data_IF_658288493636
#
_entry.id   IF_658288493636
#
_cell.length_a   1.000
_cell.length_b   1.000
_cell.length_c   1.000
_cell.angle_alpha   90.00
_cell.angle_beta   90.00
_cell.angle_gamma   90.00
#
_symmetry.space_group_name_H-M   'P 1'
#
loop_
_entity.id
_entity.type
_entity.pdbx_description
1 polymer ?
2 polymer ?
3 polymer ?
4 polymer ?
5 non-polymer ?
6 non-polymer ?
7 non-polymer ?
8 non-polymer ?
9 non-polymer ?
10 non-polymer ?
11 water ?
#
loop_
_entity_poly.entity_id
_entity_poly.type
_entity_poly.pdbx_seq_one_letter_code
_entity_poly.pdbx_strand_id
2 'polydeoxyribonucleotide' '(DC)(DG)(DG)(DC)(DC)(DT)(DA)(DC)(DG)' ?
3 'polydeoxyribonucleotide' '(DC)(DG)(DT)(DA)' ?
4 'polydeoxyribonucleotide' '(DG)(DC)(DC)(DG)' ?
#
# COMPACT_ATOMS: atom_id res chain seq x y z
N UNK A 11 0.70 -6.10 -26.94
CA UNK A 11 -0.71 -5.92 -26.60
C UNK A 11 -0.84 -5.39 -25.18
N UNK A 12 -0.47 -6.23 -24.22
CA UNK A 12 -0.55 -5.84 -22.81
C UNK A 12 0.61 -4.91 -22.51
N UNK A 13 0.34 -3.68 -22.05
CA UNK A 13 1.42 -2.75 -21.77
C UNK A 13 2.27 -3.25 -20.63
N UNK A 14 3.54 -2.81 -20.63
CA UNK A 14 4.53 -3.35 -19.71
C UNK A 14 4.46 -2.73 -18.31
N UNK A 15 4.02 -1.48 -18.19
CA UNK A 15 3.92 -0.82 -16.90
C UNK A 15 2.50 -0.92 -16.33
N UNK A 16 2.39 -1.10 -15.02
CA UNK A 16 1.07 -1.23 -14.42
C UNK A 16 0.23 0.04 -14.56
N UNK A 17 0.86 1.19 -14.68
CA UNK A 17 0.14 2.45 -14.81
C UNK A 17 -0.40 2.70 -16.21
N UNK A 18 -0.12 1.79 -17.15
CA UNK A 18 -0.62 1.89 -18.50
C UNK A 18 -1.84 1.02 -18.74
N UNK A 19 -2.32 0.33 -17.72
CA UNK A 19 -3.42 -0.60 -17.95
C UNK A 19 -4.36 -0.58 -16.75
N UNK A 20 -5.66 -0.70 -17.00
CA UNK A 20 -6.62 -0.76 -15.91
C UNK A 20 -6.49 -2.07 -15.15
N UNK A 21 -6.48 -1.99 -13.83
CA UNK A 21 -6.46 -3.17 -12.98
C UNK A 21 -7.61 -3.06 -11.99
N UNK A 22 -8.69 -3.81 -12.19
CA UNK A 22 -9.84 -3.73 -11.29
C UNK A 22 -9.58 -4.49 -9.99
N UNK A 23 -10.46 -4.22 -9.02
CA UNK A 23 -10.38 -4.90 -7.73
C UNK A 23 -10.67 -6.39 -7.86
N UNK A 24 -11.70 -6.73 -8.61
CA UNK A 24 -12.07 -8.12 -8.87
C UNK A 24 -11.59 -8.52 -10.25
N UNK A 25 -10.87 -9.64 -10.32
CA UNK A 25 -10.29 -10.06 -11.58
C UNK A 25 -10.43 -11.57 -11.67
N UNK A 26 -9.82 -12.15 -12.71
CA UNK A 26 -10.15 -13.51 -13.12
C UNK A 26 -9.04 -14.53 -12.89
N UNK A 27 -7.95 -14.17 -12.20
CA UNK A 27 -6.80 -15.04 -12.12
C UNK A 27 -6.23 -15.05 -10.71
N UNK A 28 -7.11 -15.05 -9.71
CA UNK A 28 -6.66 -14.89 -8.33
C UNK A 28 -5.73 -16.01 -7.89
N UNK A 29 -6.05 -17.26 -8.26
CA UNK A 29 -5.19 -18.37 -7.85
C UNK A 29 -3.77 -18.20 -8.35
N UNK A 30 -3.62 -17.83 -9.63
CA UNK A 30 -2.29 -17.63 -10.20
C UNK A 30 -1.58 -16.44 -9.59
N UNK A 31 -2.27 -15.31 -9.46
CA UNK A 31 -1.63 -14.12 -8.93
C UNK A 31 -1.22 -14.33 -7.46
N UNK A 32 -2.06 -15.04 -6.69
CA UNK A 32 -1.71 -15.25 -5.28
C UNK A 32 -0.44 -16.09 -5.15
N UNK A 33 -0.28 -17.09 -6.03
CA UNK A 33 0.92 -17.92 -5.99
C UNK A 33 2.16 -17.10 -6.32
N UNK A 34 2.09 -16.28 -7.36
CA UNK A 34 3.23 -15.45 -7.70
C UNK A 34 3.55 -14.46 -6.59
N UNK A 35 2.52 -13.94 -5.90
CA UNK A 35 2.73 -13.00 -4.79
C UNK A 35 3.37 -13.69 -3.57
N UNK A 36 3.10 -14.98 -3.35
CA UNK A 36 3.85 -15.74 -2.35
C UNK A 36 5.35 -15.69 -2.68
N UNK A 37 5.70 -16.04 -3.93
CA UNK A 37 7.10 -16.03 -4.32
C UNK A 37 7.69 -14.62 -4.22
N UNK A 38 6.91 -13.58 -4.53
CA UNK A 38 7.41 -12.21 -4.39
C UNK A 38 7.72 -11.90 -2.92
N UNK A 39 6.78 -12.21 -2.02
CA UNK A 39 6.96 -11.99 -0.59
C UNK A 39 8.19 -12.74 -0.08
N UNK A 40 8.34 -14.00 -0.49
CA UNK A 40 9.49 -14.79 -0.07
C UNK A 40 10.79 -14.20 -0.59
N UNK A 41 10.77 -13.68 -1.81
CA UNK A 41 11.96 -13.03 -2.33
C UNK A 41 12.33 -11.83 -1.48
N UNK A 42 11.33 -11.04 -1.05
CA UNK A 42 11.59 -9.94 -0.14
C UNK A 42 12.20 -10.41 1.18
N UNK A 43 11.69 -11.52 1.71
CA UNK A 43 12.20 -12.04 2.99
C UNK A 43 13.66 -12.42 2.89
N UNK A 44 14.13 -12.77 1.70
CA UNK A 44 15.52 -13.15 1.51
C UNK A 44 16.37 -11.99 1.01
N UNK A 45 15.79 -10.80 0.90
CA UNK A 45 16.53 -9.61 0.52
C UNK A 45 16.68 -9.38 -0.95
N UNK A 46 15.88 -10.01 -1.81
CA UNK A 46 15.97 -9.73 -3.25
C UNK A 46 14.79 -8.86 -3.68
N UNK A 47 15.01 -7.55 -3.67
CA UNK A 47 13.96 -6.67 -4.10
C UNK A 47 13.75 -6.69 -5.61
N UNK A 48 14.75 -7.14 -6.38
CA UNK A 48 14.51 -7.28 -7.82
C UNK A 48 13.58 -8.44 -8.16
N UNK A 49 13.85 -9.62 -7.59
CA UNK A 49 12.95 -10.75 -7.81
C UNK A 49 11.56 -10.45 -7.26
N UNK A 50 11.47 -9.81 -6.09
CA UNK A 50 10.16 -9.43 -5.56
C UNK A 50 9.40 -8.59 -6.59
N UNK A 51 10.08 -7.61 -7.19
CA UNK A 51 9.42 -6.72 -8.12
C UNK A 51 8.92 -7.48 -9.34
N UNK A 52 9.76 -8.37 -9.90
CA UNK A 52 9.30 -9.11 -11.08
C UNK A 52 8.08 -9.95 -10.76
N UNK A 53 8.10 -10.69 -9.63
CA UNK A 53 6.97 -11.55 -9.33
C UNK A 53 5.71 -10.71 -9.05
N UNK A 54 5.86 -9.55 -8.40
CA UNK A 54 4.74 -8.64 -8.21
C UNK A 54 4.21 -8.14 -9.55
N UNK A 55 5.12 -7.78 -10.47
CA UNK A 55 4.67 -7.29 -11.77
C UNK A 55 3.98 -8.38 -12.57
N UNK A 56 4.52 -9.61 -12.53
CA UNK A 56 3.88 -10.71 -13.24
C UNK A 56 2.48 -10.98 -12.70
N UNK A 57 2.35 -11.00 -11.36
CA UNK A 57 1.03 -11.18 -10.75
C UNK A 57 0.07 -10.10 -11.21
N UNK A 58 0.55 -8.86 -11.28
CA UNK A 58 -0.28 -7.73 -11.64
C UNK A 58 -0.76 -7.83 -13.09
N UNK A 59 0.12 -8.32 -13.97
CA UNK A 59 -0.28 -8.54 -15.37
C UNK A 59 -1.48 -9.47 -15.44
N UNK A 60 -1.49 -10.54 -14.63
CA UNK A 60 -2.61 -11.46 -14.67
C UNK A 60 -3.90 -10.81 -14.16
N UNK A 61 -3.79 -9.89 -13.18
CA UNK A 61 -4.98 -9.20 -12.70
C UNK A 61 -5.59 -8.31 -13.78
N UNK A 62 -4.80 -7.92 -14.78
CA UNK A 62 -5.30 -7.03 -15.82
C UNK A 62 -5.88 -7.77 -17.01
N UNK A 63 -5.74 -9.09 -17.06
CA UNK A 63 -6.26 -9.85 -18.19
C UNK A 63 -7.79 -9.93 -18.12
N UNK A 64 -8.45 -9.99 -19.28
CA UNK A 64 -9.93 -9.98 -19.27
C UNK A 64 -10.57 -11.31 -18.93
N UNK A 65 -9.82 -12.40 -18.93
CA UNK A 65 -10.39 -13.73 -18.81
C UNK A 65 -9.45 -14.61 -18.00
N UNK A 66 -9.93 -15.75 -17.51
CA UNK A 66 -9.05 -16.69 -16.84
C UNK A 66 -8.02 -17.27 -17.80
N UNK A 67 -6.79 -17.36 -17.33
CA UNK A 67 -5.77 -18.13 -18.03
C UNK A 67 -6.06 -19.60 -17.79
N UNK A 68 -6.26 -20.34 -18.86
CA UNK A 68 -6.49 -21.78 -18.77
C UNK A 68 -5.44 -22.60 -19.50
N UNK A 69 -4.63 -21.99 -20.35
CA UNK A 69 -3.60 -22.70 -21.09
C UNK A 69 -2.33 -21.87 -21.08
N UNK A 70 -1.18 -22.57 -21.01
CA UNK A 70 0.11 -21.89 -20.98
C UNK A 70 0.29 -21.00 -22.21
N UNK A 71 -0.33 -21.36 -23.33
CA UNK A 71 -0.33 -20.56 -24.55
C UNK A 71 -0.67 -19.10 -24.28
N UNK A 72 -1.60 -18.86 -23.35
CA UNK A 72 -2.12 -17.51 -23.13
C UNK A 72 -1.12 -16.60 -22.46
N UNK A 73 0.04 -17.10 -22.02
CA UNK A 73 1.09 -16.26 -21.47
C UNK A 73 2.02 -15.70 -22.52
N UNK A 74 2.03 -16.28 -23.72
CA UNK A 74 3.02 -15.89 -24.71
C UNK A 74 2.99 -14.40 -24.95
N UNK A 75 4.16 -13.78 -24.89
CA UNK A 75 4.29 -12.36 -25.15
C UNK A 75 3.95 -11.46 -23.98
N UNK A 76 3.40 -11.97 -22.89
CA UNK A 76 3.03 -11.10 -21.79
C UNK A 76 4.28 -10.52 -21.12
N UNK A 77 4.27 -9.24 -20.79
CA UNK A 77 5.42 -8.66 -20.08
C UNK A 77 5.58 -9.26 -18.70
N UNK A 78 6.86 -9.42 -18.31
CA UNK A 78 7.29 -9.89 -17.00
C UNK A 78 7.06 -11.37 -16.78
N UNK A 79 6.69 -12.11 -17.82
CA UNK A 79 6.65 -13.56 -17.80
C UNK A 79 7.87 -14.11 -18.54
N UNK A 80 8.73 -14.78 -17.79
CA UNK A 80 9.86 -15.50 -18.31
C UNK A 80 9.81 -16.94 -17.86
N UNK A 81 10.98 -17.59 -17.83
CA UNK A 81 11.00 -19.01 -17.55
C UNK A 81 10.38 -19.34 -16.20
N UNK A 82 10.69 -18.54 -15.18
CA UNK A 82 10.32 -18.90 -13.82
C UNK A 82 8.84 -18.67 -13.57
N UNK A 83 8.34 -17.46 -13.85
CA UNK A 83 6.92 -17.18 -13.65
C UNK A 83 6.04 -18.07 -14.52
N UNK A 84 6.50 -18.38 -15.74
CA UNK A 84 5.72 -19.25 -16.61
C UNK A 84 5.63 -20.66 -16.05
N UNK A 85 6.75 -21.17 -15.50
CA UNK A 85 6.72 -22.52 -14.96
C UNK A 85 5.76 -22.61 -13.77
N UNK A 86 5.71 -21.57 -12.95
CA UNK A 86 4.76 -21.57 -11.84
C UNK A 86 3.34 -21.68 -12.36
N UNK A 87 2.98 -20.84 -13.34
CA UNK A 87 1.65 -20.93 -13.92
C UNK A 87 1.42 -22.31 -14.54
N UNK A 88 2.40 -22.82 -15.28
CA UNK A 88 2.28 -24.13 -15.91
C UNK A 88 1.90 -25.19 -14.88
N UNK A 89 2.64 -25.24 -13.78
CA UNK A 89 2.38 -26.26 -12.76
C UNK A 89 1.01 -26.09 -12.14
N UNK A 90 0.61 -24.84 -11.90
CA UNK A 90 -0.72 -24.61 -11.34
C UNK A 90 -1.80 -25.08 -12.31
N UNK A 91 -1.62 -24.82 -13.60
CA UNK A 91 -2.62 -25.23 -14.58
C UNK A 91 -2.69 -26.74 -14.71
N UNK A 92 -1.52 -27.40 -14.69
CA UNK A 92 -1.42 -28.82 -14.95
C UNK A 92 -1.83 -29.64 -13.75
N UNK A 93 -1.49 -29.17 -12.56
CA UNK A 93 -1.60 -29.96 -11.35
C UNK A 93 -2.40 -29.30 -10.24
N UNK A 94 -2.73 -28.02 -10.35
CA UNK A 94 -3.44 -27.34 -9.31
C UNK A 94 -2.58 -26.85 -8.17
N UNK A 95 -1.28 -27.09 -8.23
CA UNK A 95 -0.35 -26.74 -7.17
C UNK A 95 1.02 -26.57 -7.79
N UNK A 96 1.83 -25.69 -7.22
CA UNK A 96 3.21 -25.51 -7.65
C UNK A 96 4.12 -25.90 -6.49
N UNK A 97 5.02 -26.85 -6.76
CA UNK A 97 5.84 -27.43 -5.70
C UNK A 97 6.64 -26.35 -4.97
N UNK A 98 7.29 -25.45 -5.73
CA UNK A 98 8.06 -24.37 -5.11
C UNK A 98 7.22 -23.54 -4.16
N UNK A 99 6.01 -23.17 -4.61
CA UNK A 99 5.13 -22.33 -3.80
C UNK A 99 4.75 -23.07 -2.52
N UNK A 100 4.42 -24.37 -2.62
CA UNK A 100 4.03 -25.10 -1.43
C UNK A 100 5.19 -25.25 -0.46
N UNK A 101 6.40 -25.48 -0.97
CA UNK A 101 7.58 -25.56 -0.12
C UNK A 101 7.78 -24.27 0.66
N UNK A 102 7.65 -23.13 -0.02
CA UNK A 102 7.77 -21.84 0.66
C UNK A 102 6.70 -21.71 1.74
N UNK A 103 5.44 -21.96 1.36
CA UNK A 103 4.31 -21.81 2.29
C UNK A 103 4.53 -22.55 3.60
N UNK A 104 4.99 -23.79 3.50
CA UNK A 104 5.12 -24.67 4.66
C UNK A 104 6.41 -24.45 5.42
N UNK A 105 7.31 -23.60 4.93
CA UNK A 105 8.61 -23.47 5.56
C UNK A 105 8.51 -22.62 6.82
N UNK A 106 9.27 -23.04 7.84
CA UNK A 106 9.33 -22.29 9.10
C UNK A 106 9.78 -20.85 8.87
N UNK A 107 10.74 -20.67 7.96
CA UNK A 107 11.27 -19.34 7.68
C UNK A 107 10.18 -18.43 7.12
N UNK A 108 9.47 -18.87 6.08
CA UNK A 108 8.41 -18.05 5.50
C UNK A 108 7.34 -17.76 6.55
N UNK A 109 6.90 -18.79 7.28
CA UNK A 109 5.81 -18.57 8.22
C UNK A 109 6.21 -17.58 9.30
N UNK A 110 7.43 -17.69 9.81
CA UNK A 110 7.84 -16.77 10.87
C UNK A 110 8.10 -15.36 10.33
N UNK A 111 8.75 -15.25 9.17
CA UNK A 111 8.97 -13.93 8.63
C UNK A 111 7.65 -13.25 8.33
N UNK A 112 6.66 -14.00 7.85
CA UNK A 112 5.35 -13.41 7.60
C UNK A 112 4.72 -12.95 8.92
N UNK A 113 4.82 -13.78 9.95
CA UNK A 113 4.27 -13.45 11.26
C UNK A 113 4.89 -12.18 11.82
N UNK A 114 6.22 -12.07 11.73
CA UNK A 114 6.89 -10.91 12.33
C UNK A 114 6.69 -9.65 11.51
N UNK A 115 6.78 -9.74 10.18
CA UNK A 115 6.66 -8.53 9.37
C UNK A 115 5.24 -8.00 9.31
N UNK A 116 4.25 -8.82 9.70
CA UNK A 116 2.89 -8.30 9.83
C UNK A 116 2.74 -7.34 11.00
N UNK A 117 3.70 -7.32 11.92
CA UNK A 117 3.63 -6.43 13.07
C UNK A 117 3.96 -5.01 12.62
N UNK A 118 3.15 -4.07 13.07
CA UNK A 118 3.44 -2.65 12.82
C UNK A 118 4.73 -2.29 13.53
N UNK A 119 5.68 -1.73 12.77
CA UNK A 119 6.99 -1.41 13.30
C UNK A 119 8.08 -2.39 12.96
N UNK A 120 7.75 -3.53 12.34
CA UNK A 120 8.70 -4.59 12.05
C UNK A 120 8.73 -4.80 10.54
N UNK A 121 9.91 -4.63 9.93
CA UNK A 121 10.13 -5.00 8.55
C UNK A 121 11.03 -6.22 8.40
N UNK A 122 11.44 -6.46 7.15
CA UNK A 122 12.22 -7.67 6.85
C UNK A 122 13.52 -7.72 7.63
N UNK A 123 14.24 -6.61 7.69
CA UNK A 123 15.56 -6.65 8.34
C UNK A 123 15.41 -6.95 9.83
N UNK A 124 14.41 -6.36 10.49
CA UNK A 124 14.21 -6.63 11.91
C UNK A 124 13.77 -8.08 12.10
N UNK A 125 12.78 -8.50 11.32
CA UNK A 125 12.27 -9.86 11.43
C UNK A 125 13.37 -10.88 11.19
N UNK A 126 14.25 -10.62 10.22
CA UNK A 126 15.32 -11.55 9.91
C UNK A 126 16.30 -11.65 11.05
N UNK A 127 16.59 -10.53 11.71
CA UNK A 127 17.49 -10.58 12.85
C UNK A 127 16.89 -11.41 13.97
N UNK A 128 15.61 -11.21 14.26
CA UNK A 128 14.96 -11.99 15.30
C UNK A 128 14.91 -13.48 14.94
N UNK A 129 14.64 -13.80 13.67
CA UNK A 129 14.67 -15.19 13.24
C UNK A 129 16.04 -15.81 13.47
N UNK A 130 17.08 -15.08 13.08
CA UNK A 130 18.44 -15.60 13.27
C UNK A 130 18.77 -15.76 14.74
N UNK A 131 18.14 -14.98 15.62
CA UNK A 131 18.36 -15.09 17.05
C UNK A 131 17.55 -16.22 17.68
N UNK A 132 16.75 -16.93 16.88
CA UNK A 132 15.98 -18.05 17.36
C UNK A 132 14.55 -17.75 17.74
N UNK A 133 14.09 -16.52 17.59
CA UNK A 133 12.73 -16.21 17.97
C UNK A 133 11.77 -16.69 16.88
N UNK A 134 10.58 -17.15 17.31
CA UNK A 134 9.63 -17.76 16.38
C UNK A 134 8.18 -17.33 16.57
N UNK A 135 7.77 -16.86 17.74
CA UNK A 135 6.37 -16.57 18.02
C UNK A 135 6.23 -15.16 18.58
N UNK A 136 4.99 -14.65 18.54
CA UNK A 136 4.71 -13.35 19.15
C UNK A 136 5.01 -13.38 20.64
N UNK A 137 4.68 -14.50 21.31
CA UNK A 137 5.03 -14.66 22.72
C UNK A 137 6.53 -14.51 22.94
N UNK A 138 7.34 -15.09 22.05
CA UNK A 138 8.80 -14.94 22.18
C UNK A 138 9.19 -13.47 22.21
N UNK A 139 8.57 -12.63 21.37
CA UNK A 139 8.90 -11.21 21.37
C UNK A 139 8.42 -10.55 22.66
N UNK A 140 7.20 -10.88 23.10
CA UNK A 140 6.68 -10.30 24.33
C UNK A 140 7.61 -10.57 25.49
N UNK A 141 8.30 -11.73 25.48
CA UNK A 141 9.19 -12.11 26.57
C UNK A 141 10.47 -11.28 26.60
N UNK A 142 10.83 -10.60 25.52
CA UNK A 142 12.07 -9.83 25.42
C UNK A 142 11.76 -8.39 25.05
N UNK A 143 11.01 -7.67 25.90
CA UNK A 143 10.54 -6.33 25.52
C UNK A 143 11.66 -5.33 25.29
N UNK A 144 12.87 -5.57 25.80
CA UNK A 144 13.91 -4.60 25.53
C UNK A 144 14.41 -4.67 24.09
N UNK A 145 14.12 -5.74 23.36
CA UNK A 145 14.43 -5.83 21.94
C UNK A 145 13.53 -4.96 21.09
N UNK A 146 12.53 -4.28 21.65
CA UNK A 146 11.47 -3.63 20.89
C UNK A 146 11.57 -2.11 20.97
N UNK A 147 11.43 -1.46 19.82
CA UNK A 147 11.19 -0.03 19.79
C UNK A 147 9.81 0.27 20.37
N UNK A 148 9.58 1.55 20.68
CA UNK A 148 8.26 1.97 21.14
C UNK A 148 7.19 1.70 20.07
N UNK A 149 7.53 1.93 18.80
CA UNK A 149 6.58 1.64 17.73
C UNK A 149 6.23 0.16 17.68
N UNK A 150 7.24 -0.69 17.84
CA UNK A 150 7.02 -2.13 17.81
C UNK A 150 6.23 -2.59 19.03
N UNK A 151 6.44 -1.94 20.18
CA UNK A 151 5.70 -2.31 21.36
C UNK A 151 4.21 -2.03 21.15
N UNK A 152 3.90 -0.91 20.52
CA UNK A 152 2.52 -0.59 20.19
C UNK A 152 1.96 -1.55 19.16
N UNK A 153 2.73 -1.88 18.12
CA UNK A 153 2.23 -2.83 17.13
C UNK A 153 1.95 -4.19 17.74
N UNK A 154 2.80 -4.64 18.66
CA UNK A 154 2.57 -5.93 19.30
C UNK A 154 1.41 -5.85 20.27
N UNK A 155 1.28 -4.74 20.99
CA UNK A 155 0.22 -4.65 22.00
C UNK A 155 -1.14 -4.73 21.34
N UNK A 156 -1.29 -4.14 20.17
CA UNK A 156 -2.56 -4.04 19.48
C UNK A 156 -2.66 -4.99 18.31
N UNK A 157 -1.81 -6.02 18.29
CA UNK A 157 -1.70 -6.87 17.11
C UNK A 157 -3.00 -7.58 16.77
N UNK A 158 -3.70 -8.12 17.77
CA UNK A 158 -4.95 -8.84 17.47
C UNK A 158 -5.97 -7.92 16.79
N UNK A 159 -6.20 -6.73 17.36
CA UNK A 159 -7.11 -5.77 16.72
C UNK A 159 -6.64 -5.39 15.33
N UNK A 160 -5.33 -5.16 15.16
CA UNK A 160 -4.81 -4.70 13.88
C UNK A 160 -4.87 -5.79 12.82
N UNK A 161 -5.06 -7.05 13.23
CA UNK A 161 -5.23 -8.14 12.29
C UNK A 161 -6.69 -8.37 11.90
N UNK A 162 -7.63 -7.63 12.51
CA UNK A 162 -9.06 -7.69 12.25
C UNK A 162 -9.41 -6.77 11.09
N UNK A 163 -10.09 -7.24 10.05
CA UNK A 163 -10.35 -6.34 8.91
C UNK A 163 -11.10 -5.09 9.35
N UNK A 164 -10.62 -3.95 8.84
CA UNK A 164 -11.34 -2.69 8.94
C UNK A 164 -12.46 -2.68 7.91
N UNK A 165 -13.67 -2.31 8.33
CA UNK A 165 -14.86 -2.29 7.49
C UNK A 165 -15.25 -0.86 7.12
N UNK A 166 -16.11 -0.72 6.11
CA UNK A 166 -16.58 0.62 5.71
C UNK A 166 -17.24 1.37 6.86
N UNK A 167 -17.97 0.67 7.72
CA UNK A 167 -18.60 1.36 8.84
C UNK A 167 -17.54 1.98 9.74
N UNK A 168 -16.42 1.28 9.91
CA UNK A 168 -15.30 1.83 10.67
C UNK A 168 -14.75 3.08 9.97
N UNK A 169 -14.60 3.01 8.64
CA UNK A 169 -14.06 4.14 7.90
C UNK A 169 -14.96 5.36 8.06
N UNK A 170 -16.27 5.17 7.93
CA UNK A 170 -17.18 6.30 8.05
C UNK A 170 -17.10 6.91 9.44
N UNK A 171 -17.04 6.07 10.48
CA UNK A 171 -16.93 6.57 11.84
C UNK A 171 -15.63 7.34 12.04
N UNK A 172 -14.53 6.80 11.53
CA UNK A 172 -13.25 7.47 11.65
C UNK A 172 -13.24 8.77 10.88
N UNK A 173 -13.86 8.80 9.70
CA UNK A 173 -13.84 10.03 8.92
C UNK A 173 -14.55 11.14 9.68
N UNK A 174 -15.65 10.81 10.34
CA UNK A 174 -16.38 11.82 11.09
C UNK A 174 -15.53 12.38 12.23
N UNK A 175 -14.82 11.53 12.99
CA UNK A 175 -14.07 12.11 14.11
C UNK A 175 -12.86 12.88 13.61
N UNK A 176 -12.26 12.45 12.48
CA UNK A 176 -11.14 13.20 11.93
C UNK A 176 -11.64 14.53 11.39
N UNK A 177 -12.79 14.54 10.71
CA UNK A 177 -13.34 15.81 10.23
C UNK A 177 -13.64 16.75 11.39
N UNK A 178 -14.14 16.21 12.50
CA UNK A 178 -14.45 17.06 13.66
C UNK A 178 -13.17 17.68 14.20
N UNK A 179 -12.11 16.87 14.36
CA UNK A 179 -10.88 17.42 14.90
C UNK A 179 -10.28 18.44 13.94
N UNK A 180 -10.31 18.13 12.65
CA UNK A 180 -9.71 19.01 11.65
C UNK A 180 -10.47 20.35 11.62
N UNK A 181 -11.79 20.30 11.66
CA UNK A 181 -12.58 21.53 11.70
C UNK A 181 -12.33 22.37 12.94
N UNK A 182 -12.06 21.72 14.07
CA UNK A 182 -11.73 22.43 15.29
C UNK A 182 -10.33 23.04 15.20
N UNK A 183 -9.43 22.39 14.48
CA UNK A 183 -8.06 22.85 14.36
C UNK A 183 -7.91 23.97 13.34
N UNK A 184 -8.72 23.97 12.27
CA UNK A 184 -8.55 24.95 11.21
C UNK A 184 -9.83 25.07 10.41
N UNK A 185 -10.61 26.14 10.58
CA UNK A 185 -11.84 26.27 9.79
C UNK A 185 -11.52 26.26 8.31
N UNK A 186 -12.34 25.53 7.55
CA UNK A 186 -12.22 25.44 6.11
C UNK A 186 -11.34 24.30 5.64
N UNK A 187 -10.67 23.61 6.55
CA UNK A 187 -9.83 22.51 6.13
C UNK A 187 -10.70 21.31 5.76
N UNK A 188 -10.19 20.49 4.85
CA UNK A 188 -10.93 19.38 4.28
C UNK A 188 -10.22 18.07 4.55
N UNK A 189 -11.01 16.99 4.51
CA UNK A 189 -10.54 15.63 4.74
C UNK A 189 -10.99 14.75 3.59
N UNK A 190 -10.04 14.07 2.96
CA UNK A 190 -10.30 13.20 1.81
C UNK A 190 -9.84 11.78 2.14
N UNK A 191 -10.74 10.82 2.00
CA UNK A 191 -10.38 9.42 2.15
C UNK A 191 -9.50 8.98 0.98
N UNK A 192 -8.35 8.38 1.29
CA UNK A 192 -7.47 7.87 0.23
C UNK A 192 -7.23 6.37 0.43
N UNK A 193 -6.06 5.87 0.01
CA UNK A 193 -5.73 4.47 0.18
C UNK A 193 -6.70 3.51 -0.50
N UNK A 194 -6.69 2.28 0.03
CA UNK A 194 -7.44 1.21 -0.58
C UNK A 194 -8.93 1.44 -0.61
N UNK A 195 -9.48 2.09 0.41
CA UNK A 195 -10.90 2.35 0.35
C UNK A 195 -11.28 3.30 -0.78
N UNK A 196 -10.41 4.26 -1.13
CA UNK A 196 -10.72 5.09 -2.29
C UNK A 196 -10.67 4.29 -3.59
N UNK A 197 -9.89 3.21 -3.62
CA UNK A 197 -9.82 2.30 -4.76
C UNK A 197 -10.99 1.32 -4.80
N UNK A 198 -11.89 1.40 -3.84
CA UNK A 198 -13.10 0.59 -3.88
C UNK A 198 -13.09 -0.61 -2.98
N UNK A 199 -12.01 -0.86 -2.25
CA UNK A 199 -11.98 -2.00 -1.35
C UNK A 199 -13.04 -1.86 -0.28
N UNK A 200 -13.65 -2.98 0.11
CA UNK A 200 -14.68 -2.97 1.12
C UNK A 200 -14.12 -3.29 2.49
N UNK A 201 -12.87 -3.73 2.54
CA UNK A 201 -12.12 -3.97 3.75
C UNK A 201 -10.69 -3.49 3.59
N UNK A 202 -9.98 -3.46 4.70
CA UNK A 202 -8.61 -3.02 4.69
C UNK A 202 -7.98 -3.34 6.01
N UNK A 203 -6.71 -2.99 6.12
CA UNK A 203 -5.99 -3.12 7.38
C UNK A 203 -5.52 -1.77 7.90
N UNK A 204 -5.93 -0.69 7.24
CA UNK A 204 -5.73 0.64 7.77
C UNK A 204 -6.64 1.59 7.00
N UNK A 205 -6.67 2.84 7.44
CA UNK A 205 -7.45 3.88 6.82
C UNK A 205 -6.56 5.08 6.62
N UNK A 206 -6.62 5.68 5.45
CA UNK A 206 -5.74 6.79 5.09
C UNK A 206 -6.57 8.04 4.80
N UNK A 207 -6.16 9.17 5.37
CA UNK A 207 -6.84 10.44 5.13
C UNK A 207 -5.83 11.50 4.72
N UNK A 208 -6.23 12.36 3.78
CA UNK A 208 -5.44 13.45 3.25
C UNK A 208 -6.14 14.75 3.59
N UNK A 209 -5.42 15.67 4.24
CA UNK A 209 -5.97 16.89 4.80
C UNK A 209 -5.34 18.08 4.11
N UNK A 210 -6.15 19.06 3.71
CA UNK A 210 -5.62 20.28 3.12
C UNK A 210 -6.52 21.45 3.48
N UNK A 211 -6.18 22.63 2.94
CA UNK A 211 -6.97 23.84 3.11
C UNK A 211 -6.89 24.61 1.80
N UNK A 212 -8.00 25.20 1.33
CA UNK A 212 -7.97 25.85 0.00
C UNK A 212 -7.04 27.04 -0.09
N UNK A 213 -6.64 27.65 1.01
CA UNK A 213 -5.75 28.81 0.99
C UNK A 213 -4.33 28.33 1.28
N UNK A 214 -3.47 28.39 0.26
CA UNK A 214 -2.09 27.94 0.38
C UNK A 214 -1.42 28.55 1.60
N UNK A 215 -0.82 27.68 2.42
CA UNK A 215 -0.10 28.10 3.60
C UNK A 215 -0.89 28.01 4.89
N UNK A 216 -2.23 28.01 4.83
CA UNK A 216 -3.01 27.97 6.04
C UNK A 216 -2.84 26.66 6.78
N UNK A 217 -2.46 25.62 6.07
CA UNK A 217 -2.30 24.28 6.64
C UNK A 217 -0.98 24.11 7.38
N UNK A 218 -0.10 25.09 7.39
CA UNK A 218 1.14 24.97 8.15
C UNK A 218 0.84 24.75 9.63
N UNK A 219 1.50 23.74 10.21
CA UNK A 219 1.31 23.47 11.62
C UNK A 219 0.04 22.75 11.95
N UNK A 220 -0.69 22.28 10.95
CA UNK A 220 -2.01 21.72 11.21
C UNK A 220 -1.95 20.36 11.90
N UNK A 221 -1.05 19.46 11.47
CA UNK A 221 -1.16 18.09 11.94
C UNK A 221 -0.94 17.99 13.45
N UNK A 222 0.01 18.71 14.07
CA UNK A 222 0.10 18.63 15.54
C UNK A 222 -1.17 19.11 16.22
N UNK A 223 -1.84 20.12 15.67
CA UNK A 223 -3.08 20.58 16.28
C UNK A 223 -4.18 19.54 16.15
N UNK A 224 -4.23 18.85 15.02
CA UNK A 224 -5.22 17.80 14.84
C UNK A 224 -4.95 16.66 15.80
N UNK A 225 -3.69 16.28 15.94
CA UNK A 225 -3.32 15.18 16.84
C UNK A 225 -3.66 15.50 18.29
N UNK A 226 -3.37 16.72 18.73
CA UNK A 226 -3.72 17.11 20.10
C UNK A 226 -5.21 17.02 20.34
N UNK A 227 -6.01 17.46 19.37
CA UNK A 227 -7.44 17.44 19.52
C UNK A 227 -7.98 16.01 19.51
N UNK A 228 -7.36 15.11 18.74
CA UNK A 228 -7.80 13.73 18.79
C UNK A 228 -7.38 13.07 20.09
N UNK A 229 -6.17 13.39 20.57
CA UNK A 229 -5.68 12.85 21.82
C UNK A 229 -6.54 13.29 22.99
N UNK A 230 -6.98 14.54 22.98
CA UNK A 230 -7.78 15.02 24.10
C UNK A 230 -9.17 14.41 24.12
N UNK A 231 -9.64 13.89 22.99
CA UNK A 231 -10.87 13.11 22.96
C UNK A 231 -10.63 11.63 23.28
N UNK A 232 -9.40 11.25 23.64
CA UNK A 232 -9.10 9.88 23.97
C UNK A 232 -9.03 8.93 22.78
N UNK A 233 -8.86 9.47 21.58
CA UNK A 233 -8.95 8.66 20.37
C UNK A 233 -7.61 8.07 19.93
N UNK A 234 -6.49 8.44 20.55
CA UNK A 234 -5.16 8.04 20.07
C UNK A 234 -4.54 7.05 21.04
N UNK A 235 -4.23 5.85 20.54
CA UNK A 235 -3.45 4.88 21.32
C UNK A 235 -1.96 5.02 21.10
N UNK A 236 -1.54 5.33 19.88
CA UNK A 236 -0.14 5.46 19.56
C UNK A 236 0.02 6.50 18.47
N UNK A 237 1.02 7.37 18.63
CA UNK A 237 1.52 8.15 17.51
C UNK A 237 2.96 8.58 17.79
N UNK A 238 3.59 9.12 16.76
CA UNK A 238 4.99 9.59 16.74
C UNK A 238 5.93 8.42 16.49
N UNK A 259 5.35 18.16 11.87
CA UNK A 259 5.34 16.99 10.96
C UNK A 259 4.15 17.08 10.00
N UNK A 260 4.17 16.29 8.90
CA UNK A 260 3.06 16.26 7.94
C UNK A 260 2.52 14.86 7.62
N UNK A 261 3.11 13.79 8.17
CA UNK A 261 2.55 12.45 8.10
C UNK A 261 2.51 11.88 9.50
N UNK A 262 1.40 11.26 9.86
CA UNK A 262 1.32 10.59 11.16
C UNK A 262 0.75 9.21 10.96
N UNK A 263 1.50 8.21 11.43
CA UNK A 263 1.13 6.81 11.32
C UNK A 263 0.66 6.38 12.70
N UNK A 264 -0.65 6.39 12.88
CA UNK A 264 -1.31 6.35 14.18
C UNK A 264 -1.97 5.01 14.41
N UNK A 265 -2.29 4.78 15.66
CA UNK A 265 -3.25 3.76 16.06
C UNK A 265 -4.32 4.47 16.86
N UNK A 266 -5.56 4.37 16.39
CA UNK A 266 -6.70 5.03 17.02
C UNK A 266 -7.41 4.04 17.93
N UNK A 267 -7.99 4.57 19.01
CA UNK A 267 -8.97 3.87 19.86
C UNK A 267 -10.35 4.18 19.29
N UNK A 268 -10.86 3.29 18.45
CA UNK A 268 -12.16 3.49 17.78
C UNK A 268 -13.30 2.96 18.64
N UNK A 269 -14.23 3.81 19.08
CA UNK A 269 -15.36 3.30 19.87
C UNK A 269 -16.16 2.27 19.07
N UNK A 270 -16.61 1.25 19.79
CA UNK A 270 -17.53 0.23 19.30
C UNK A 270 -18.65 0.11 20.32
N UNK A 271 -19.73 -0.61 19.98
CA UNK A 271 -20.81 -0.80 20.96
C UNK A 271 -20.30 -1.41 22.25
N UNK A 272 -20.35 -0.63 23.32
CA UNK A 272 -19.93 -1.09 24.64
C UNK A 272 -18.43 -1.23 24.81
N UNK A 273 -17.64 -0.85 23.81
CA UNK A 273 -16.22 -1.12 23.89
C UNK A 273 -15.43 -0.32 22.86
N UNK A 274 -14.32 -0.87 22.39
CA UNK A 274 -13.45 -0.18 21.45
C UNK A 274 -12.50 -1.19 20.79
N UNK A 275 -11.94 -0.79 19.65
CA UNK A 275 -10.91 -1.57 18.99
C UNK A 275 -9.88 -0.63 18.41
N UNK A 276 -8.64 -1.10 18.40
CA UNK A 276 -7.55 -0.38 17.78
C UNK A 276 -7.63 -0.48 16.27
N UNK A 277 -7.36 0.65 15.59
CA UNK A 277 -7.34 0.72 14.14
C UNK A 277 -6.16 1.58 13.69
N UNK A 278 -5.43 1.10 12.68
CA UNK A 278 -4.36 1.87 12.08
C UNK A 278 -4.94 2.95 11.19
N UNK A 279 -4.49 4.19 11.40
CA UNK A 279 -4.93 5.33 10.61
C UNK A 279 -3.71 6.14 10.24
N UNK A 280 -3.61 6.53 8.95
CA UNK A 280 -2.56 7.43 8.48
C UNK A 280 -3.20 8.78 8.19
N UNK A 281 -2.61 9.84 8.74
CA UNK A 281 -3.05 11.20 8.48
C UNK A 281 -1.93 11.95 7.80
N UNK A 282 -2.27 12.65 6.73
CA UNK A 282 -1.32 13.37 5.91
C UNK A 282 -1.86 14.75 5.65
N UNK A 283 -1.01 15.75 5.81
CA UNK A 283 -1.35 17.12 5.43
C UNK A 283 -0.53 17.51 4.21
N UNK A 284 -1.17 18.18 3.25
CA UNK A 284 -0.50 18.71 2.05
C UNK A 284 -1.02 20.12 1.81
N UNK A 285 -0.18 21.03 1.34
CA UNK A 285 -0.70 22.29 0.81
C UNK A 285 -1.50 22.04 -0.45
N UNK A 286 -2.47 22.92 -0.69
CA UNK A 286 -3.43 22.63 -1.77
C UNK A 286 -2.75 22.57 -3.13
N UNK A 287 -1.65 23.33 -3.32
CA UNK A 287 -0.90 23.24 -4.57
C UNK A 287 -0.41 21.82 -4.84
N UNK A 288 -0.16 21.03 -3.80
CA UNK A 288 0.34 19.69 -3.93
C UNK A 288 -0.77 18.65 -3.87
N UNK A 289 -2.02 19.07 -3.61
CA UNK A 289 -3.07 18.10 -3.31
C UNK A 289 -3.23 17.02 -4.38
N UNK A 290 -3.25 17.32 -5.69
CA UNK A 290 -3.41 16.24 -6.66
C UNK A 290 -2.27 15.23 -6.63
N UNK A 291 -1.04 15.68 -6.35
CA UNK A 291 0.08 14.75 -6.24
C UNK A 291 -0.01 13.89 -5.00
N UNK A 292 -0.46 14.47 -3.88
CA UNK A 292 -0.61 13.70 -2.67
C UNK A 292 -1.78 12.74 -2.78
N UNK A 293 -2.86 13.17 -3.41
CA UNK A 293 -4.00 12.29 -3.62
C UNK A 293 -3.61 11.10 -4.50
N UNK A 294 -2.89 11.38 -5.60
CA UNK A 294 -2.41 10.31 -6.47
C UNK A 294 -1.49 9.36 -5.72
N UNK A 295 -0.56 9.93 -4.93
CA UNK A 295 0.37 9.11 -4.18
C UNK A 295 -0.30 8.21 -3.16
N UNK A 296 -1.13 8.80 -2.31
CA UNK A 296 -1.68 8.04 -1.19
C UNK A 296 -2.83 7.15 -1.60
N UNK A 297 -3.35 7.29 -2.82
CA UNK A 297 -4.38 6.38 -3.27
C UNK A 297 -3.80 5.03 -3.71
N UNK A 298 -2.52 4.96 -4.08
CA UNK A 298 -1.96 3.63 -4.39
C UNK A 298 -2.54 3.06 -5.68
N UNK A 299 -2.49 1.71 -5.82
CA UNK A 299 -1.82 0.79 -4.93
C UNK A 299 -0.32 1.02 -4.83
N UNK A 300 0.33 0.33 -3.89
CA UNK A 300 1.78 0.49 -3.73
C UNK A 300 2.52 0.16 -5.03
N UNK A 301 2.15 -0.96 -5.66
CA UNK A 301 2.79 -1.30 -6.93
C UNK A 301 2.44 -0.29 -8.00
N UNK A 302 1.18 0.14 -8.05
CA UNK A 302 0.80 1.13 -9.04
C UNK A 302 1.70 2.37 -8.91
N UNK A 303 1.92 2.83 -7.67
CA UNK A 303 2.72 4.05 -7.46
C UNK A 303 4.14 3.88 -7.94
N UNK A 304 4.77 2.76 -7.57
CA UNK A 304 6.16 2.61 -7.97
C UNK A 304 6.27 2.44 -9.48
N UNK A 305 5.30 1.79 -10.10
CA UNK A 305 5.28 1.67 -11.56
C UNK A 305 5.08 3.03 -12.23
N UNK A 306 4.20 3.86 -11.68
CA UNK A 306 3.95 5.20 -12.20
C UNK A 306 5.20 6.08 -12.09
N UNK A 307 5.88 6.03 -10.94
CA UNK A 307 7.09 6.83 -10.78
C UNK A 307 8.21 6.31 -11.66
N UNK A 308 8.28 4.99 -11.86
CA UNK A 308 9.27 4.43 -12.79
C UNK A 308 8.99 4.86 -14.22
N UNK A 309 7.73 4.81 -14.62
CA UNK A 309 7.34 5.27 -15.95
C UNK A 309 7.70 6.73 -16.15
N UNK A 310 7.36 7.56 -15.15
CA UNK A 310 7.62 8.99 -15.25
C UNK A 310 9.10 9.27 -15.52
N UNK A 311 9.98 8.66 -14.72
CA UNK A 311 11.41 8.93 -14.84
C UNK A 311 12.00 8.27 -16.09
N UNK A 312 11.72 6.97 -16.28
CA UNK A 312 12.43 6.22 -17.33
C UNK A 312 11.88 6.47 -18.71
N UNK A 313 10.57 6.70 -18.84
CA UNK A 313 9.98 6.96 -20.15
C UNK A 313 9.82 8.43 -20.46
N UNK A 314 9.58 9.28 -19.46
CA UNK A 314 9.31 10.69 -19.72
C UNK A 314 10.38 11.64 -19.20
N UNK A 315 11.36 11.15 -18.44
CA UNK A 315 12.39 12.05 -17.94
C UNK A 315 11.95 13.01 -16.87
N UNK A 316 10.84 12.72 -16.18
CA UNK A 316 10.28 13.59 -15.16
C UNK A 316 10.29 12.85 -13.84
N UNK A 317 10.43 13.60 -12.75
CA UNK A 317 10.57 12.98 -11.44
C UNK A 317 9.29 13.20 -10.63
N UNK A 318 8.63 12.12 -10.24
CA UNK A 318 7.33 12.17 -9.60
C UNK A 318 7.43 11.76 -8.13
N UNK A 319 6.81 12.54 -7.24
CA UNK A 319 6.58 12.08 -5.88
C UNK A 319 5.22 12.61 -5.43
N UNK A 320 4.95 12.57 -4.11
CA UNK A 320 3.63 12.98 -3.62
C UNK A 320 3.55 14.49 -3.44
N UNK A 321 4.62 15.22 -3.75
CA UNK A 321 4.65 16.67 -3.71
C UNK A 321 4.54 17.33 -5.07
N UNK A 322 4.90 16.64 -6.15
CA UNK A 322 5.00 17.31 -7.44
C UNK A 322 5.60 16.41 -8.50
N UNK A 323 5.75 17.02 -9.67
CA UNK A 323 6.30 16.38 -10.86
C UNK A 323 7.31 17.35 -11.45
N UNK A 324 8.58 16.98 -11.43
CA UNK A 324 9.68 17.89 -11.65
C UNK A 324 10.34 17.59 -12.98
N UNK A 325 10.52 18.63 -13.81
CA UNK A 325 11.29 18.53 -15.03
C UNK A 325 12.72 18.92 -14.70
N UNK A 326 13.67 17.98 -14.63
CA UNK A 326 15.03 18.30 -14.17
C UNK A 326 15.86 19.10 -15.15
N UNK A 327 15.47 19.18 -16.42
CA UNK A 327 16.20 20.03 -17.36
C UNK A 327 15.75 21.48 -17.29
N UNK A 328 14.43 21.70 -17.22
CA UNK A 328 13.92 23.06 -17.11
C UNK A 328 13.93 23.54 -15.68
N UNK A 329 14.07 22.63 -14.73
CA UNK A 329 14.09 22.97 -13.31
C UNK A 329 12.75 23.57 -12.87
N UNK A 330 11.66 22.97 -13.34
CA UNK A 330 10.32 23.49 -13.10
C UNK A 330 9.42 22.35 -12.65
N UNK A 331 8.41 22.73 -11.87
CA UNK A 331 7.38 21.82 -11.40
C UNK A 331 6.11 22.02 -12.21
N UNK A 332 5.41 20.92 -12.49
CA UNK A 332 4.21 20.95 -13.32
C UNK A 332 2.99 21.29 -12.44
N UNK A 333 2.30 22.37 -12.77
CA UNK A 333 1.16 22.83 -11.98
C UNK A 333 -0.03 21.98 -12.38
N UNK A 334 -0.50 21.16 -11.46
CA UNK A 334 -1.63 20.28 -11.71
C UNK A 334 -2.83 20.74 -10.89
N UNK A 335 -4.01 20.67 -11.47
CA UNK A 335 -5.23 20.96 -10.73
C UNK A 335 -5.98 19.70 -10.34
N UNK A 336 -5.61 18.56 -10.91
CA UNK A 336 -6.33 17.32 -10.73
C UNK A 336 -5.39 16.17 -11.02
N UNK A 337 -5.76 14.97 -10.55
CA UNK A 337 -5.05 13.76 -10.96
C UNK A 337 -5.04 13.60 -12.48
N UNK A 338 -6.18 13.88 -13.13
CA UNK A 338 -6.26 13.79 -14.59
C UNK A 338 -5.16 14.61 -15.23
N UNK A 339 -4.88 15.80 -14.69
CA UNK A 339 -3.83 16.64 -15.27
C UNK A 339 -2.48 15.93 -15.23
N UNK A 340 -2.20 15.19 -14.15
CA UNK A 340 -0.92 14.52 -13.99
C UNK A 340 -0.80 13.39 -15.01
N UNK A 341 -1.84 12.57 -15.12
CA UNK A 341 -1.83 11.50 -16.13
C UNK A 341 -1.58 12.08 -17.53
N UNK A 342 -2.13 13.28 -17.78
CA UNK A 342 -1.92 13.95 -19.07
C UNK A 342 -0.51 14.50 -19.20
N UNK A 343 0.06 15.06 -18.12
CA UNK A 343 1.45 15.50 -18.20
C UNK A 343 2.39 14.35 -18.53
N UNK A 344 1.94 13.11 -18.29
CA UNK A 344 2.76 11.93 -18.48
C UNK A 344 2.41 11.14 -19.72
N UNK A 345 1.44 11.59 -20.52
CA UNK A 345 1.03 10.87 -21.71
C UNK A 345 0.33 9.55 -21.45
N UNK A 346 -0.33 9.44 -20.31
CA UNK A 346 -1.04 8.25 -19.89
C UNK A 346 -2.54 8.46 -19.97
N UNK A 347 -3.26 7.44 -20.40
CA UNK A 347 -4.71 7.46 -20.30
C UNK A 347 -5.08 7.47 -18.82
N UNK A 348 -6.05 8.33 -18.48
CA UNK A 348 -6.46 8.45 -17.08
C UNK A 348 -7.05 7.14 -16.58
N UNK A 349 -6.65 6.74 -15.37
CA UNK A 349 -7.23 5.61 -14.67
C UNK A 349 -7.93 6.11 -13.42
N UNK A 350 -9.22 5.87 -13.24
CA UNK A 350 -9.86 6.20 -11.96
C UNK A 350 -9.29 5.32 -10.86
N UNK A 351 -9.44 5.72 -9.58
CA UNK A 351 -8.85 4.94 -8.50
C UNK A 351 -9.21 3.46 -8.50
N UNK A 352 -10.44 3.11 -8.86
CA UNK A 352 -10.85 1.72 -8.85
C UNK A 352 -10.17 0.89 -9.92
N UNK A 353 -9.41 1.51 -10.83
CA UNK A 353 -8.62 0.78 -11.83
C UNK A 353 -7.11 0.85 -11.55
N UNK A 354 -6.71 1.22 -10.33
CA UNK A 354 -5.32 1.31 -9.91
C UNK A 354 -4.96 0.21 -8.94
N UNK A 355 -5.70 -0.90 -8.99
CA UNK A 355 -5.49 -2.01 -8.05
C UNK A 355 -4.43 -2.98 -8.55
N UNK A 356 -3.28 -2.44 -8.95
CA UNK A 356 -2.18 -3.25 -9.47
C UNK A 356 -1.57 -4.08 -8.37
X LIG E 1 2.40 8.50 -0.85
X LIG E 1 2.89 8.63 -2.16
X LIG E 1 3.41 7.78 0.02
X LIG E 1 3.61 6.52 -0.54
X LIG F 1 -15.91 -14.68 -16.67
X LIG F 1 -15.46 -13.46 -17.18
X LIG F 1 -15.52 -15.81 -17.62
X LIG F 1 -15.24 -15.28 -18.88
X LIG G 1 10.75 -3.47 -16.89
X LIG G 1 12.11 -3.10 -16.87
X LIG G 1 10.00 -2.80 -18.04
X LIG G 1 8.65 -2.62 -17.68
X LIG H 1 6.45 10.84 -1.83
X LIG H 1 6.80 12.13 -1.40
X LIG H 1 6.22 9.73 -0.83
X LIG I 1 -2.18 3.63 5.29
X LIG J 1 5.49 -4.56 9.58
X LIG K 1 -4.60 1.98 3.41
X LIG L 1 16.96 -9.74 -6.44
X LIG M 1 -11.98 -7.92 -0.28
X LIG M 1 -11.66 -6.18 -0.71
X LIG M 1 -11.19 -5.50 0.48
X LIG M 1 -10.62 -6.12 -1.73
X LIG M 1 -12.91 -5.58 -1.17
X LIG N 1 3.69 -8.10 -4.89
#
# INVERSE_FOLDING_TARGET
GSAAAPLSPAWMPAYACQRPTPLTHHNTGLSEALEILAEAAGFEGSEGRLLTFCRAASVLKALPSPVTTLSQLQGLPHFGEHSSRVVQELLEHGVCEEVERVRRSERYQTMKLFTQIFGVGVKTADRWYREGLRTLDDLREQPQKLTQQQKAGLQHHQDLSTPVLRSDVDALQQVVEEAVGQALPGATVTLTGGFRRGKLQGHDVDFLITHPKEGQEAGLLPRVMCRLQDQGLILYHQHQHSCCESPTRLAQQSHMDAFERSFCIFRLPQPGSWKAVRVDLVVAPVSQFPFALLGWTGSKLFQRELRRFSRKEKGLWLNSHGLFDPEQKTFFQAASEEDIFRHLGLEYLPPEQRNA
EDO C1 O1 C2 O2
EDO C1 O1 C2 O2
EDO C1 O1 C2 O2
EDO C1 O1 C2
MG MG
NA NA
NA NA
CL CL
EPE C10 S O1S O2S O3S
DTT S1
#
